data_IF_472889734507
#
_entry.id   IF_472889734507
#
_cell.length_a   1.000
_cell.length_b   1.000
_cell.length_c   1.000
_cell.angle_alpha   90.00
_cell.angle_beta   90.00
_cell.angle_gamma   90.00
#
_symmetry.space_group_name_H-M   'P 1'
#
loop_
_entity.id
_entity.type
_entity.pdbx_description
1 polymer ?
#
# COMPACT_ATOMS: atom_id res chain seq x y z
N UNK A 1 -21.41 -3.49 22.38
CA UNK A 1 -20.96 -3.18 21.66
C UNK A 1 -19.63 -3.39 21.74
N UNK A 2 -18.99 -4.33 21.08
CA UNK A 2 -17.39 -4.67 21.62
C UNK A 2 -17.01 -3.37 20.26
N UNK A 3 -16.10 -2.55 20.36
CA UNK A 3 -14.91 -1.81 19.42
C UNK A 3 -13.94 -2.43 19.55
N UNK A 4 -13.82 -3.66 19.32
CA UNK A 4 -12.51 -4.51 19.30
C UNK A 4 -12.05 -3.73 17.87
N UNK A 5 -11.20 -2.80 17.84
CA UNK A 5 -10.32 -1.91 16.66
C UNK A 5 -9.57 -3.44 16.16
N UNK A 6 -9.73 -3.87 14.98
CA UNK A 6 -8.85 -5.03 14.49
C UNK A 6 -8.12 -4.16 14.02
N UNK A 7 -6.65 -4.58 14.11
CA UNK A 7 -5.98 -4.11 13.72
C UNK A 7 -5.40 -4.92 12.61
N UNK A 8 -5.31 -4.50 11.05
CA UNK A 8 -4.74 -4.85 9.88
C UNK A 8 -3.36 -5.55 10.37
N UNK A 9 -3.29 -6.78 9.64
CA UNK A 9 -2.19 -7.40 9.79
C UNK A 9 -0.86 -6.97 9.12
N UNK A 10 0.02 -6.42 9.64
CA UNK A 10 1.20 -6.07 9.00
C UNK A 10 1.64 -6.87 8.15
N UNK A 11 1.37 -6.46 7.16
CA UNK A 11 2.13 -6.87 5.49
C UNK A 11 3.64 -6.27 5.93
N UNK A 12 4.62 -7.19 5.35
CA UNK A 12 6.16 -6.79 4.92
C UNK A 12 6.07 -6.77 3.68
N UNK A 13 6.62 -5.58 2.83
CA UNK A 13 6.91 -5.30 1.96
C UNK A 13 9.12 -5.54 1.75
N UNK A 14 9.39 -5.93 0.89
CA UNK A 14 10.71 -5.86 0.63
C UNK A 14 10.85 -4.57 0.13
N UNK A 15 12.27 -3.97 0.15
CA UNK A 15 12.98 -2.55 -0.57
C UNK A 15 11.94 -2.71 -1.93
N UNK A 16 12.35 -3.92 -2.58
CA UNK A 16 11.79 -3.59 -4.32
C UNK A 16 10.42 -3.83 -4.85
N UNK A 17 9.63 -4.67 -3.61
CA UNK A 17 8.31 -4.65 -3.68
C UNK A 17 8.16 -3.19 -4.03
N UNK A 18 8.11 -2.25 -2.88
CA UNK A 18 7.98 -0.72 -2.96
C UNK A 18 8.35 -0.38 -3.56
N UNK A 19 9.49 -0.60 -4.60
CA UNK A 19 9.89 0.59 -5.69
C UNK A 19 8.74 -0.29 -6.47
N UNK A 20 8.71 -1.30 -7.06
CA UNK A 20 8.20 -1.81 -8.06
C UNK A 20 6.53 -0.96 -7.85
N UNK A 21 5.83 -1.02 -6.98
CA UNK A 21 4.73 -0.15 -6.93
C UNK A 21 4.91 1.32 -6.98
N UNK A 22 6.31 2.04 -6.12
CA UNK A 22 6.63 3.31 -6.46
C UNK A 22 6.60 3.70 -8.25
N UNK A 23 7.23 2.91 -8.84
CA UNK A 23 7.16 2.52 -10.48
C UNK A 23 5.56 2.88 -11.09
N UNK A 24 5.32 1.68 -11.29
CA UNK A 24 3.28 1.41 -11.49
C UNK A 24 2.57 3.12 -11.05
N UNK A 25 2.68 3.73 -9.85
CA UNK A 25 2.49 4.83 -9.37
C UNK A 25 2.66 6.04 -10.26
N UNK A 26 4.19 6.18 -10.50
CA UNK A 26 5.14 7.42 -11.00
C UNK A 26 4.76 7.11 -12.85
N UNK A 27 4.78 5.97 -13.53
CA UNK A 27 4.79 5.82 -14.70
C UNK A 27 3.77 5.17 -15.20
N UNK A 28 3.05 4.48 -14.76
CA UNK A 28 1.92 3.90 -15.25
C UNK A 28 0.26 4.60 -14.89
N UNK A 29 0.70 5.91 -14.02
CA UNK A 29 -0.40 6.45 -13.70
C UNK A 29 -1.48 5.52 -12.56
N UNK A 30 -1.28 4.30 -12.13
CA UNK A 30 -1.84 3.58 -11.12
C UNK A 30 -2.23 4.52 -9.88
N UNK A 31 -3.28 4.69 -9.72
CA UNK A 31 -4.21 5.27 -8.62
C UNK A 31 -3.67 4.47 -6.70
N UNK A 32 -3.51 5.02 -5.82
CA UNK A 32 -2.96 4.91 -4.76
C UNK A 32 -4.15 3.50 -4.37
N UNK A 33 -5.51 3.94 -5.10
CA UNK A 33 -6.00 2.62 -4.90
C UNK A 33 -6.53 1.27 -5.35
N UNK A 34 -5.79 1.95 -6.43
CA UNK A 34 -5.55 0.43 -7.33
C UNK A 34 -3.95 -0.79 -6.68
N UNK A 35 -3.27 0.06 -6.04
CA UNK A 35 -1.97 -0.26 -5.23
C UNK A 35 -2.63 -1.24 -4.37
N UNK A 36 -3.55 0.10 -2.90
CA UNK A 36 -3.84 -0.72 -1.97
C UNK A 36 -4.15 -2.38 -2.56
N UNK A 37 -5.53 -2.28 -3.62
CA UNK A 37 -6.48 -3.33 -3.87
C UNK A 37 -5.07 -4.51 -4.39
N UNK A 38 -3.77 -4.07 -5.14
CA UNK A 38 -2.95 -5.10 -5.11
C UNK A 38 -2.41 -5.66 -4.08
N UNK A 39 -1.59 -4.87 -3.66
CA UNK A 39 -0.92 -5.05 -2.19
C UNK A 39 -1.36 -5.47 -0.98
N UNK A 40 -2.91 -5.13 -0.80
CA UNK A 40 -3.27 -5.10 0.68
C UNK A 40 -2.93 -4.66 1.46
N UNK A 41 -2.15 -3.58 1.54
CA UNK A 41 -1.68 -2.37 2.07
C UNK A 41 -2.76 -1.33 2.46
N UNK A 42 -2.38 -0.72 3.73
CA UNK A 42 -2.88 0.75 4.20
C UNK A 42 -2.81 1.52 3.29
N UNK A 43 -3.46 2.69 2.67
CA UNK A 43 -3.21 4.13 2.27
C UNK A 43 -2.18 4.69 2.46
N UNK A 44 -1.94 4.81 4.11
CA UNK A 44 -0.76 5.57 4.83
C UNK A 44 0.74 5.01 3.90
N UNK A 45 0.77 3.43 4.24
CA UNK A 45 2.07 2.88 3.54
C UNK A 45 1.91 3.71 1.96
N UNK A 46 1.09 2.96 0.90
CA UNK A 46 1.09 3.56 -0.43
C UNK A 46 1.84 4.87 -0.66
N UNK A 47 1.31 5.83 0.22
CA UNK A 47 1.52 7.48 0.19
C UNK A 47 3.26 7.54 0.49
N UNK A 48 3.74 6.51 1.50
CA UNK A 48 4.82 6.55 2.04
C UNK A 48 5.47 6.27 0.32
N UNK A 49 5.19 5.38 -0.40
CA UNK A 49 6.00 4.67 -1.66
C UNK A 49 6.35 5.61 -2.51
N UNK A 50 5.35 6.79 -2.64
CA UNK A 50 5.38 7.74 -3.66
C UNK A 50 6.51 8.66 -3.44
N UNK A 51 6.30 9.31 -2.23
CA UNK A 51 7.10 9.93 -1.97
C UNK A 51 8.50 9.83 -2.08
#
# INVERSE_FOLDING_TARGET
>A
MTNTTQRKERINFTIEQKLDYAKLMAHENYSNKKIIAISGTGSSAVTRWRE
#
